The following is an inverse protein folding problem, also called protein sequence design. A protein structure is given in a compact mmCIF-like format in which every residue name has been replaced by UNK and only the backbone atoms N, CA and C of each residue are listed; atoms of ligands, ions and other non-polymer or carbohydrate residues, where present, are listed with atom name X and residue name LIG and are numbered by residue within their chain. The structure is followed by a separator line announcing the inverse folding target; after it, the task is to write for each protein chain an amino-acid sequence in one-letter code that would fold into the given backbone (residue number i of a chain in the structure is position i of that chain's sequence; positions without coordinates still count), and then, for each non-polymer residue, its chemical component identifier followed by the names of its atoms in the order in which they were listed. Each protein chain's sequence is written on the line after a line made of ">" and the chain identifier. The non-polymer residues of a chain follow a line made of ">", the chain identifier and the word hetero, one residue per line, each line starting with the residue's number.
data_IF_974585801336
#
_entry.id   IF_974585801336
#
_cell.length_a   1.000
_cell.length_b   1.000
_cell.length_c   1.000
_cell.angle_alpha   90.00
_cell.angle_beta   90.00
_cell.angle_gamma   90.00
#
_symmetry.space_group_name_H-M   'P 1'
#
loop_
_entity.id
_entity.type
_entity.pdbx_description
1 polymer ?
#
# COMPACT_ATOMS: atom_id res chain seq x y z
N UNK A 1 16.02 8.08 -3.59
CA UNK A 1 15.48 7.01 -3.08
C UNK A 1 14.37 6.29 -3.14
N UNK A 2 14.04 5.33 -4.01
CA UNK A 2 12.50 4.89 -3.97
C UNK A 2 12.35 4.00 -2.18
N UNK A 3 11.47 4.58 -1.88
CA UNK A 3 10.89 3.76 -0.82
C UNK A 3 9.82 2.76 -0.76
N UNK A 4 9.63 1.52 0.13
CA UNK A 4 8.61 1.07 -0.42
C UNK A 4 7.21 1.34 -0.52
N UNK A 5 6.99 3.13 0.37
CA UNK A 5 6.21 3.78 0.72
C UNK A 5 5.84 4.13 -1.02
N UNK A 6 7.15 4.91 -1.62
CA UNK A 6 6.50 5.56 -2.32
C UNK A 6 6.33 4.72 -4.18
N UNK A 7 6.70 3.32 -3.81
CA UNK A 7 6.35 2.20 -4.70
C UNK A 7 5.08 1.69 -4.79
N UNK A 8 4.72 1.38 -3.61
CA UNK A 8 3.13 1.14 -3.11
C UNK A 8 2.22 2.40 -3.63
N UNK A 9 2.43 3.67 -3.33
CA UNK A 9 1.81 4.49 -4.19
C UNK A 9 1.74 4.83 -5.32
N UNK A 10 2.50 4.40 -6.38
CA UNK A 10 2.77 4.32 -7.91
C UNK A 10 2.08 3.21 -8.34
N UNK A 11 2.07 1.79 -7.49
CA UNK A 11 1.46 0.70 -8.10
C UNK A 11 -0.02 0.81 -8.13
N UNK A 12 -0.47 1.39 -6.77
CA UNK A 12 -2.08 2.07 -6.61
C UNK A 12 -2.39 2.94 -7.29
N UNK A 13 -1.64 4.05 -7.93
CA UNK A 13 -2.11 5.20 -9.06
C UNK A 13 -2.12 4.52 -10.23
N UNK A 14 -1.23 3.71 -10.77
CA UNK A 14 -0.84 2.84 -11.77
C UNK A 14 -2.46 1.92 -11.88
N UNK A 15 -3.00 1.15 -11.05
CA UNK A 15 -4.46 0.54 -10.79
C UNK A 15 -5.24 1.06 -10.80
N UNK A 16 -5.48 2.71 -10.80
CA UNK A 16 -6.44 3.65 -10.97
C UNK A 16 -7.68 3.49 -9.37
N UNK A 17 -6.92 3.31 -8.53
CA UNK A 17 -7.54 2.99 -7.21
C UNK A 17 -7.62 4.02 -6.09
N UNK A 18 -8.12 4.28 -5.42
CA UNK A 18 -8.24 5.56 -4.07
C UNK A 18 -7.50 4.85 -2.95
N UNK A 19 -6.70 5.70 -2.49
CA UNK A 19 -6.52 5.25 -1.26
C UNK A 19 -7.36 4.52 -0.34
N UNK A 20 -8.46 5.08 -0.12
CA UNK A 20 -9.93 4.82 0.72
C UNK A 20 -10.49 3.19 0.16
N UNK A 21 -9.87 2.80 -1.52
CA UNK A 21 -10.60 1.94 -1.57
C UNK A 21 -9.60 0.94 -1.62
N UNK A 22 -8.06 0.95 -1.45
CA UNK A 22 -7.31 0.19 -1.04
C UNK A 22 -7.08 -0.29 0.31
N UNK A 23 -7.32 0.83 1.09
CA UNK A 23 -6.87 0.30 2.35
C UNK A 23 -7.87 -0.20 2.66
N UNK A 24 -9.31 -0.55 2.18
CA UNK A 24 -10.40 -1.44 2.77
C UNK A 24 -9.80 -2.80 1.80
N UNK A 25 -9.52 -2.89 0.94
CA UNK A 25 -8.89 -3.96 0.24
C UNK A 25 -7.56 -5.21 0.85
N UNK A 26 -7.12 -4.47 1.67
CA UNK A 26 -5.93 -4.71 2.78
C UNK A 26 -5.98 -4.94 3.96
N UNK A 27 -7.60 -4.42 4.63
CA UNK A 27 -8.10 -4.32 6.11
C UNK A 27 -7.60 -3.66 7.02
N UNK A 28 -7.26 -2.17 5.96
CA UNK A 28 -6.62 -1.31 7.15
C UNK A 28 -7.11 0.24 6.85
N UNK A 29 -6.59 1.31 7.85
CA UNK A 29 -7.68 2.57 7.69
C UNK A 29 -7.28 2.93 6.86
N UNK A 30 -7.68 4.09 5.95
CA UNK A 30 -7.04 5.34 5.05
C UNK A 30 -5.64 6.09 5.83
N UNK A 31 -5.65 6.24 6.72
CA UNK A 31 -4.95 6.92 7.17
C UNK A 31 -3.59 6.33 7.61
N UNK A 32 -3.87 4.80 8.00
CA UNK A 32 -2.41 4.00 7.93
C UNK A 32 -2.37 3.44 6.40
N UNK A 33 -2.91 3.53 5.86
CA UNK A 33 -2.24 3.39 4.30
C UNK A 33 -1.44 4.78 4.13
N UNK A 34 -2.03 5.76 3.90
CA UNK A 34 -1.29 7.14 3.59
C UNK A 34 -0.24 7.07 4.17
N UNK A 35 0.47 6.67 5.58
CA UNK A 35 1.17 6.51 6.64
C UNK A 35 2.32 5.86 5.88
N UNK A 36 1.88 4.37 5.53
CA UNK A 36 2.54 3.46 4.61
C UNK A 36 3.51 3.95 3.00
N UNK A 37 2.10 5.20 2.45
CA UNK A 37 2.37 5.65 1.20
C UNK A 37 3.59 7.06 1.40
N UNK A 38 3.75 7.75 2.42
CA UNK A 38 4.66 8.45 3.34
C UNK A 38 5.84 8.00 3.53
N UNK A 39 5.84 6.71 4.19
CA UNK A 39 6.92 5.93 4.71
C UNK A 39 7.05 6.03 5.87
N UNK A 40 6.12 6.96 6.90
CA UNK A 40 6.41 7.32 7.99
C UNK A 40 5.87 5.92 9.29
N UNK A 41 5.26 4.97 8.02
CA UNK A 41 4.78 3.78 8.95
C UNK A 41 5.75 2.84 8.13
N UNK A 42 6.24 1.41 8.46
CA UNK A 42 6.08 0.47 7.74
C UNK A 42 4.90 -0.70 7.85
N UNK A 43 4.52 -0.87 6.65
CA UNK A 43 3.39 -2.34 6.80
C UNK A 43 4.14 -3.50 7.60
N UNK A 44 3.53 -3.90 8.58
CA UNK A 44 4.12 -5.84 8.94
C UNK A 44 4.28 -6.24 8.38
N UNK A 45 4.62 -8.03 7.79
CA UNK A 45 4.62 -8.64 7.09
C UNK A 45 3.47 -9.17 6.64
N UNK A 46 2.23 -9.63 7.10
CA UNK A 46 1.26 -10.00 6.92
C UNK A 46 0.38 -8.65 5.57
N UNK A 47 0.51 -7.51 5.77
CA UNK A 47 0.01 -6.35 5.26
C UNK A 47 1.11 -6.53 3.90
N UNK A 48 2.04 -6.51 4.13
CA UNK A 48 3.04 -6.67 3.37
C UNK A 48 2.69 -8.05 1.77
N UNK A 49 2.44 -8.85 2.50
CA UNK A 49 2.00 -9.95 2.17
C UNK A 49 0.56 -10.15 1.22
N UNK A 50 -0.56 -9.18 1.63
CA UNK A 50 -1.59 -8.80 0.68
C UNK A 50 -1.57 -7.79 0.01
N UNK A 51 -0.17 -6.73 0.17
CA UNK A 51 -0.09 -6.11 -0.92
C UNK A 51 0.61 -6.52 -2.29
N UNK A 52 1.59 -7.70 -1.53
CA UNK A 52 2.35 -8.46 -2.87
C UNK A 52 1.34 -9.40 -3.85
N UNK A 53 0.59 -9.80 -3.03
CA UNK A 53 -0.59 -10.85 -3.40
C UNK A 53 -1.70 -9.63 -4.04
N UNK A 54 -2.39 -8.54 -3.73
CA UNK A 54 -3.06 -7.71 -4.30
C UNK A 54 -2.23 -7.02 -5.30
N UNK A 55 -0.74 -6.84 -5.79
CA UNK A 55 -0.56 -6.22 -7.23
C UNK A 55 0.58 -7.20 -7.89
N UNK A 56 0.38 -8.68 -7.42
CA UNK A 56 0.78 -9.75 -8.43
C UNK A 56 2.58 -9.24 -8.40
N UNK A 57 3.01 -9.02 -6.68
CA UNK A 57 4.28 -8.59 -7.60
C UNK A 57 5.03 -9.50 -6.16
N UNK A 58 5.90 -10.96 -7.09
CA UNK A 58 6.73 -11.54 -6.51
C UNK A 58 8.04 -11.62 -6.02
#
# INVERSE_FOLDING_TARGET
>A
MESLGSRLKYLREKSNISQKDFAKKIGVSNTVLSRYESGDRKPDYDILQLIADYFEVM
#
